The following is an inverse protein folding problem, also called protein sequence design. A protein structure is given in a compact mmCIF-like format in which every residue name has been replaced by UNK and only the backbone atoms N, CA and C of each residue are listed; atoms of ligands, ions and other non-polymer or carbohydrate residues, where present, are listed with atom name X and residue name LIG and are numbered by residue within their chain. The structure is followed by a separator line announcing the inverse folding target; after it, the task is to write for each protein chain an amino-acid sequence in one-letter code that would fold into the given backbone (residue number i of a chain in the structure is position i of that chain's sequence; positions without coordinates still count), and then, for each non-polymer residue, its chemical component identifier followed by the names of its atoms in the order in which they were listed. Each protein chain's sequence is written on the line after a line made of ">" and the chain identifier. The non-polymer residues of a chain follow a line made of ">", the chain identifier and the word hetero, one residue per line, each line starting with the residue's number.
data_IF_846547863211
#
_entry.id   IF_846547863211
#
_cell.length_a   1.000
_cell.length_b   1.000
_cell.length_c   1.000
_cell.angle_alpha   90.00
_cell.angle_beta   90.00
_cell.angle_gamma   90.00
#
_symmetry.space_group_name_H-M   'P 1'
#
loop_
_entity.id
_entity.type
_entity.pdbx_description
1 polymer ?
#
# COMPACT_ATOMS: atom_id res chain seq x y z
N UNK A 1 -0.17 -7.46 19.49
CA UNK A 1 0.43 -7.18 17.60
C UNK A 1 0.94 -6.35 17.56
N UNK A 2 2.36 -5.64 17.14
CA UNK A 2 2.48 -4.12 17.18
C UNK A 2 2.77 -4.35 15.50
N UNK A 3 1.95 -3.90 14.67
CA UNK A 3 2.13 -3.60 12.90
C UNK A 3 2.68 -2.46 12.62
N UNK A 4 3.48 -2.54 11.55
CA UNK A 4 3.81 -1.36 11.06
C UNK A 4 4.08 -1.60 9.20
N UNK A 5 4.49 -0.59 8.33
CA UNK A 5 4.20 -0.84 6.85
C UNK A 5 4.86 -1.70 6.23
N UNK A 6 5.65 -2.50 6.86
CA UNK A 6 6.92 -3.31 6.07
C UNK A 6 5.85 -4.77 6.72
N UNK A 7 4.89 -4.78 7.82
CA UNK A 7 4.20 -6.14 8.42
C UNK A 7 3.97 -6.66 7.10
N UNK A 8 3.71 -8.09 6.59
CA UNK A 8 3.16 -8.84 5.78
C UNK A 8 2.60 -9.85 6.66
N UNK A 9 1.39 -10.50 5.66
CA UNK A 9 0.65 -11.80 5.86
C UNK A 9 1.22 -12.82 4.94
N UNK A 10 1.41 -13.93 5.19
CA UNK A 10 1.92 -15.05 4.41
C UNK A 10 -0.21 -15.62 3.62
N UNK A 11 -0.34 -15.64 2.25
CA UNK A 11 -0.96 -16.25 2.11
C UNK A 11 -1.73 -17.62 1.79
N UNK A 12 -2.67 -17.81 1.95
CA UNK A 12 -2.86 -19.87 1.77
C UNK A 12 -1.53 -20.68 0.41
N UNK A 13 -1.05 -19.45 -0.33
CA UNK A 13 -0.96 -20.00 -1.78
C UNK A 13 1.24 -19.89 -1.70
N UNK A 14 1.21 -18.87 -0.35
CA UNK A 14 2.56 -18.81 0.49
C UNK A 14 3.26 -17.56 -0.04
N UNK A 15 2.41 -16.63 -0.88
CA UNK A 15 2.62 -15.41 -1.18
C UNK A 15 2.75 -14.54 -0.12
N UNK A 16 3.60 -13.68 0.46
CA UNK A 16 3.48 -12.74 1.18
C UNK A 16 3.15 -11.04 0.71
N UNK A 17 2.01 -10.82 1.46
CA UNK A 17 1.37 -9.50 1.27
C UNK A 17 1.48 -8.80 2.46
N UNK A 18 1.68 -7.10 1.76
CA UNK A 18 1.96 -5.89 3.00
C UNK A 18 0.51 -6.22 3.88
N UNK A 19 0.21 -5.84 5.07
CA UNK A 19 -1.06 -6.09 5.71
C UNK A 19 -1.52 -4.26 5.54
N UNK A 20 -0.41 -3.25 4.83
CA UNK A 20 -1.22 -2.46 4.79
C UNK A 20 -0.78 -1.29 3.30
N UNK A 21 -2.14 -1.42 2.98
CA UNK A 21 -1.94 -0.44 1.45
C UNK A 21 -2.76 0.71 0.87
N UNK A 22 -2.64 1.44 -0.02
CA UNK A 22 -3.14 2.50 -0.30
C UNK A 22 -4.29 2.24 -1.17
N UNK A 23 -5.76 2.57 -1.57
CA UNK A 23 -6.39 2.05 -1.90
C UNK A 23 -6.98 3.88 -2.67
N UNK A 24 -6.76 3.41 -3.72
CA UNK A 24 -6.90 4.78 -4.91
C UNK A 24 -8.51 5.29 -5.77
N UNK A 25 -9.22 4.05 -4.86
CA UNK A 25 -10.95 4.30 -5.57
C UNK A 25 -11.40 5.85 -5.69
N UNK A 26 -12.22 6.28 -6.69
CA UNK A 26 -12.53 7.54 -6.49
C UNK A 26 -11.65 8.82 -6.16
N UNK A 27 -10.54 8.32 -6.25
CA UNK A 27 -9.10 9.86 -6.62
C UNK A 27 -9.45 9.20 -8.33
N UNK A 28 -9.26 11.06 -8.63
CA UNK A 28 -9.42 11.10 -9.72
C UNK A 28 -8.24 10.69 -10.94
N UNK A 29 -8.33 10.23 -12.02
CA UNK A 29 -7.17 9.75 -13.00
C UNK A 29 -6.94 11.03 -13.00
N UNK A 30 -5.19 10.62 -13.33
CA UNK A 30 -4.21 11.28 -13.58
C UNK A 30 -3.09 11.99 -12.40
N UNK A 31 -2.94 13.45 -12.20
CA UNK A 31 -2.10 14.14 -11.29
C UNK A 31 -2.33 13.86 -9.85
N UNK A 32 -3.68 13.45 -9.46
CA UNK A 32 -3.62 13.34 -7.89
C UNK A 32 -3.68 12.18 -7.34
N UNK A 33 -3.80 10.96 -8.35
CA UNK A 33 -3.47 9.48 -8.08
C UNK A 33 -2.46 9.51 -7.88
N UNK A 34 -1.58 9.80 -9.15
CA UNK A 34 -0.11 9.87 -9.15
C UNK A 34 0.83 10.09 -7.94
N UNK A 35 0.11 11.64 -7.54
CA UNK A 35 0.87 12.48 -6.59
C UNK A 35 0.86 11.32 -4.93
N UNK A 36 -0.98 10.92 -5.02
CA UNK A 36 -1.25 10.04 -4.06
C UNK A 36 -0.26 8.54 -3.87
N UNK A 37 -0.18 8.27 -5.08
CA UNK A 37 0.60 6.85 -4.93
C UNK A 37 2.71 6.89 -4.52
N UNK A 38 2.90 7.91 -5.44
CA UNK A 38 4.13 8.58 -5.13
C UNK A 38 4.40 8.37 -3.77
N UNK A 39 3.96 9.57 -3.18
CA UNK A 39 3.83 10.18 -1.92
C UNK A 39 3.49 8.93 -0.76
N UNK A 40 2.61 7.81 -1.15
CA UNK A 40 2.81 6.77 -0.13
C UNK A 40 3.98 5.96 -0.35
N UNK A 41 4.51 5.66 -1.40
CA UNK A 41 5.37 4.91 -2.03
C UNK A 41 6.96 5.44 -0.87
N UNK A 42 7.24 7.06 -0.99
CA UNK A 42 8.10 7.42 -0.35
C UNK A 42 8.05 7.29 1.40
N UNK A 43 6.97 7.75 1.57
CA UNK A 43 6.36 7.10 3.34
C UNK A 43 6.67 5.96 3.46
N UNK A 44 6.10 4.91 2.62
CA UNK A 44 6.97 3.51 2.75
C UNK A 44 6.31 2.72 2.81
N UNK A 45 4.84 2.88 2.04
CA UNK A 45 3.68 1.64 1.81
C UNK A 45 4.62 0.91 0.72
N UNK A 46 3.99 -0.47 1.04
CA UNK A 46 4.72 -1.29 -0.64
C UNK A 46 3.23 -2.02 -0.60
#
# INVERSE_FOLDING_TARGET
>A
MKYNLKSTAVLNNKTTMPWFGLGTFLSEAGKITQDAVIWALEAGYR
#
